data_IF_481260756378
#
_entry.id   IF_481260756378
#
_cell.length_a   1.000
_cell.length_b   1.000
_cell.length_c   1.000
_cell.angle_alpha   90.00
_cell.angle_beta   90.00
_cell.angle_gamma   90.00
#
_symmetry.space_group_name_H-M   'P 1'
#
loop_
_entity.id
_entity.type
_entity.pdbx_description
1 polymer ?
#
# COMPACT_ATOMS: atom_id res chain seq x y z
N UNK A 1 15.62 -16.42 -19.46
CA UNK A 1 16.34 -15.50 -18.70
C UNK A 1 15.45 -15.64 -17.70
N UNK A 2 16.53 -16.73 -16.31
CA UNK A 2 15.82 -16.44 -15.38
C UNK A 2 16.98 -16.17 -14.08
N UNK A 3 16.75 -14.74 -13.43
CA UNK A 3 17.80 -13.91 -12.80
C UNK A 3 17.42 -14.49 -11.29
N UNK A 4 18.74 -14.91 -10.54
CA UNK A 4 18.49 -15.27 -9.11
C UNK A 4 18.37 -13.45 -8.69
N UNK A 5 17.35 -14.34 -7.15
CA UNK A 5 16.94 -13.67 -6.50
C UNK A 5 15.88 -12.22 -7.08
N UNK A 6 14.52 -12.88 -8.75
CA UNK A 6 13.99 -11.79 -9.16
C UNK A 6 12.79 -13.05 -9.11
N UNK A 7 11.53 -12.92 -8.80
CA UNK A 7 10.81 -13.31 -7.90
C UNK A 7 9.62 -12.96 -9.32
N UNK A 8 9.27 -11.80 -9.90
CA UNK A 8 8.98 -10.99 -11.01
C UNK A 8 9.06 -9.84 -11.78
N UNK A 9 9.07 -9.92 -13.12
CA UNK A 9 9.18 -8.51 -13.50
C UNK A 9 7.95 -8.50 -14.16
N UNK A 10 7.63 -6.99 -14.15
CA UNK A 10 6.40 -6.31 -14.79
C UNK A 10 6.74 -5.31 -15.77
N UNK A 11 6.04 -5.38 -16.63
CA UNK A 11 6.10 -4.07 -17.45
C UNK A 11 5.28 -2.71 -17.43
N UNK A 12 5.56 -1.37 -17.72
CA UNK A 12 4.61 -0.33 -18.02
C UNK A 12 3.51 -0.85 -18.82
N UNK A 13 3.56 -1.15 -19.76
CA UNK A 13 2.42 -1.53 -20.41
C UNK A 13 1.57 -2.78 -19.70
N UNK A 14 1.79 -3.78 -19.06
CA UNK A 14 1.09 -4.68 -18.58
C UNK A 14 0.69 -4.12 -16.84
N UNK A 15 1.16 -2.62 -16.73
CA UNK A 15 0.71 -1.83 -15.71
C UNK A 15 -0.79 -1.05 -15.80
N UNK A 16 -0.73 -0.56 -17.44
CA UNK A 16 -1.64 -0.08 -17.76
C UNK A 16 -2.53 -0.54 -18.51
N UNK A 17 -2.54 -1.80 -18.77
CA UNK A 17 -3.77 -2.18 -19.81
C UNK A 17 -4.02 -4.07 -19.39
N UNK A 18 -4.29 -4.03 -17.80
CA UNK A 18 -4.32 -5.11 -16.98
C UNK A 18 -4.76 -4.75 -15.76
N UNK A 19 -5.52 -5.26 -15.05
CA UNK A 19 -6.16 -4.15 -13.64
C UNK A 19 -5.48 -5.79 -12.89
N UNK A 20 -4.60 -5.55 -12.25
CA UNK A 20 -4.51 -6.62 -10.68
C UNK A 20 -5.37 -6.59 -9.76
N UNK A 21 -6.38 -7.62 -9.25
CA UNK A 21 -6.89 -7.50 -7.86
C UNK A 21 -6.35 -7.81 -6.72
N UNK A 22 -5.54 -8.57 -6.75
CA UNK A 22 -4.71 -9.19 -5.40
C UNK A 22 -3.70 -9.51 -5.33
N UNK A 23 -2.75 -9.55 -4.56
CA UNK A 23 -1.67 -10.24 -4.18
C UNK A 23 -0.48 -8.64 -4.19
N UNK A 24 0.79 -9.14 -4.50
CA UNK A 24 2.02 -8.36 -5.05
C UNK A 24 1.66 -7.21 -6.21
N UNK A 25 1.39 -8.00 -7.44
CA UNK A 25 0.75 -7.08 -8.54
C UNK A 25 0.41 -6.30 -8.29
N UNK A 26 -1.15 -6.33 -7.56
CA UNK A 26 -1.88 -4.91 -7.13
C UNK A 26 -1.03 -3.74 -6.69
N UNK A 27 -0.42 -4.03 -5.34
CA UNK A 27 0.34 -2.99 -4.78
C UNK A 27 1.36 -2.46 -5.66
N UNK A 28 2.03 -3.28 -6.61
CA UNK A 28 2.76 -2.89 -7.34
C UNK A 28 2.45 -1.50 -8.64
N UNK A 29 1.27 -2.31 -9.14
CA UNK A 29 0.22 -1.16 -9.86
C UNK A 29 -0.36 -0.45 -9.10
N UNK A 30 -0.70 -0.07 -8.26
CA UNK A 30 -1.30 1.31 -7.18
C UNK A 30 0.02 2.36 -6.84
N UNK A 31 1.09 2.06 -6.77
CA UNK A 31 2.43 2.46 -6.76
C UNK A 31 2.78 3.35 -7.99
N UNK A 32 2.59 2.90 -9.02
CA UNK A 32 3.01 2.85 -10.64
C UNK A 32 2.23 4.53 -11.20
N UNK A 33 2.86 5.48 -11.13
CA UNK A 33 2.89 6.52 -11.87
C UNK A 33 2.80 6.80 -13.52
N UNK A 34 2.50 6.92 -14.52
CA UNK A 34 2.63 6.70 -15.50
C UNK A 34 3.80 7.66 -16.14
N UNK A 35 3.77 8.99 -15.60
CA UNK A 35 4.83 10.44 -16.14
C UNK A 35 5.90 9.46 -15.52
N UNK A 36 6.24 9.34 -13.87
CA UNK A 36 7.35 8.97 -13.34
C UNK A 36 7.82 7.71 -12.88
N UNK A 37 7.02 6.71 -13.25
CA UNK A 37 7.50 5.48 -13.18
C UNK A 37 8.37 4.89 -14.31
N UNK A 38 9.35 4.15 -14.12
CA UNK A 38 10.04 3.38 -15.04
C UNK A 38 9.48 2.40 -15.81
N UNK A 39 9.97 1.60 -17.39
CA UNK A 39 9.44 1.02 -18.61
C UNK A 39 8.97 -0.45 -17.69
N UNK A 40 10.09 -0.59 -16.50
CA UNK A 40 10.12 -1.94 -16.06
C UNK A 40 10.47 -2.12 -14.43
N UNK A 41 9.26 -2.48 -13.92
CA UNK A 41 9.67 -3.03 -12.36
C UNK A 41 10.29 -4.76 -11.85
N UNK A 42 11.41 -4.61 -11.43
CA UNK A 42 11.22 -5.90 -10.65
C UNK A 42 10.58 -6.40 -9.13
N UNK A 43 10.64 -7.20 -9.15
CA UNK A 43 9.89 -7.60 -7.85
C UNK A 43 10.69 -8.85 -7.34
N UNK A 44 11.83 -8.47 -6.04
CA UNK A 44 12.65 -9.14 -6.03
C UNK A 44 11.69 -10.29 -5.10
N UNK A 45 12.36 -11.77 -4.97
CA UNK A 45 11.88 -12.42 -3.55
C UNK A 45 12.07 -12.48 -2.40
N UNK A 46 10.47 -13.11 -1.97
CA UNK A 46 10.77 -12.75 0.00
C UNK A 46 12.18 -12.95 0.40
N UNK A 47 12.33 -11.83 1.30
CA UNK A 47 13.48 -11.56 2.10
C UNK A 47 14.40 -10.97 1.84
N UNK A 48 14.62 -10.67 0.17
CA UNK A 48 15.58 -10.24 -0.87
C UNK A 48 15.67 -8.71 -0.24
N UNK A 49 17.17 -8.63 0.11
CA UNK A 49 17.86 -7.44 0.04
C UNK A 49 18.62 -6.58 -0.71
N UNK A 50 18.50 -5.26 -1.19
CA UNK A 50 18.98 -4.72 -2.54
C UNK A 50 20.42 -3.88 -1.70
N UNK A 51 20.23 -3.92 -0.47
CA UNK A 51 21.50 -3.03 0.31
C UNK A 51 22.50 -3.61 0.90
N UNK A 52 23.70 -3.11 0.82
CA UNK A 52 24.68 -3.10 1.62
C UNK A 52 25.08 -4.26 2.34
N UNK A 53 26.59 -4.49 3.17
CA UNK A 53 26.95 -5.15 3.66
C UNK A 53 25.92 -5.66 5.42
N UNK A 54 25.05 -4.51 5.89
CA UNK A 54 25.22 -4.38 7.06
C UNK A 54 23.55 -3.76 7.23
N UNK A 55 22.92 -3.78 8.30
CA UNK A 55 21.44 -3.29 8.61
C UNK A 55 20.82 -4.11 7.80
N UNK A 56 19.31 -3.27 7.40
CA UNK A 56 18.15 -3.68 6.63
C UNK A 56 17.24 -2.45 6.10
N UNK A 57 16.52 -3.08 5.41
CA UNK A 57 15.96 -1.63 4.24
C UNK A 57 13.99 -2.18 4.46
N UNK A 58 13.68 -1.37 4.07
CA UNK A 58 12.11 -1.69 3.51
C UNK A 58 11.78 -1.26 2.06
N UNK A 59 10.45 -1.74 1.56
CA UNK A 59 10.36 -0.84 0.14
C UNK A 59 9.91 -2.38 -0.39
N UNK A 60 9.71 -3.41 -0.35
CA UNK A 60 8.66 -4.19 -0.90
C UNK A 60 7.23 -4.15 -0.88
N UNK A 61 6.81 -5.31 -1.71
CA UNK A 61 5.15 -5.24 -1.43
C UNK A 61 4.61 -6.79 -0.61
N UNK A 62 5.67 -6.99 0.00
CA UNK A 62 5.34 -8.10 0.88
C UNK A 62 4.73 -7.67 2.46
N UNK A 63 4.32 -8.52 2.89
CA UNK A 63 3.33 -8.47 4.08
C UNK A 63 4.68 -7.68 5.65
N UNK A 64 6.07 -7.79 5.31
CA UNK A 64 7.05 -7.26 6.41
C UNK A 64 7.13 -5.73 6.20
N UNK A 65 6.98 -5.69 5.04
CA UNK A 65 7.18 -3.82 4.73
C UNK A 65 5.43 -3.32 4.50
N UNK A 66 4.65 -4.35 4.42
CA UNK A 66 3.48 -3.35 4.06
C UNK A 66 1.81 -3.66 5.19
N UNK A 67 2.60 -4.36 6.24
CA UNK A 67 2.04 -4.10 7.24
C UNK A 67 2.31 -3.66 9.04
N UNK A 68 1.21 -2.60 8.89
CA UNK A 68 1.62 -1.19 9.87
C UNK A 68 -0.02 -1.28 10.72
N UNK A 69 0.64 -0.53 11.89
CA UNK A 69 -0.21 -0.46 13.07
C UNK A 69 -0.86 0.81 12.59
N UNK A 70 -2.57 1.00 12.66
CA UNK A 70 -3.14 2.45 12.66
C UNK A 70 -3.71 1.89 13.76
N UNK A 71 -3.78 3.49 14.75
CA UNK A 71 -4.33 3.90 15.77
C UNK A 71 -4.74 5.08 15.63
N UNK A 72 -6.29 5.14 15.82
CA UNK A 72 -6.78 6.32 16.04
C UNK A 72 -7.11 6.80 17.84
N UNK A 73 -6.97 7.96 18.44
CA UNK A 73 -7.37 8.61 19.25
C UNK A 73 -7.51 9.86 19.64
N UNK A 74 -8.66 9.92 20.69
CA UNK A 74 -9.35 11.42 20.79
C UNK A 74 -10.63 11.42 20.86
N UNK A 75 -11.18 12.70 20.35
CA UNK A 75 -12.53 13.40 20.60
C UNK A 75 -13.53 12.27 19.72
N UNK A 76 -14.36 12.01 19.46
CA UNK A 76 -14.99 11.20 18.46
C UNK A 76 -14.98 9.72 17.96
N UNK A 77 -13.81 9.52 18.93
CA UNK A 77 -13.13 8.12 18.30
C UNK A 77 -13.90 6.95 19.20
N UNK A 78 -14.20 5.82 19.25
CA UNK A 78 -14.75 5.11 20.04
C UNK A 78 -13.44 3.99 20.49
N UNK A 79 -13.65 3.87 21.31
CA UNK A 79 -12.81 2.92 22.13
C UNK A 79 -12.77 1.07 21.21
N UNK A 80 -11.85 0.82 21.16
CA UNK A 80 -12.12 -0.92 20.68
C UNK A 80 -10.87 -0.83 20.10
N UNK A 81 -10.80 -2.46 19.22
CA UNK A 81 -9.83 -2.72 18.37
C UNK A 81 -10.67 -3.20 17.43
N UNK A 82 -9.94 -4.01 16.11
CA UNK A 82 -9.99 -4.63 14.87
C UNK A 82 -9.10 -5.60 14.24
N UNK A 83 -9.19 -6.88 13.50
CA UNK A 83 -9.11 -7.61 12.84
C UNK A 83 -8.95 -7.02 11.37
N UNK A 84 -10.26 -6.01 11.40
CA UNK A 84 -10.33 -6.65 10.00
C UNK A 84 -9.15 -5.77 8.68
N UNK A 85 -9.32 -6.31 7.50
CA UNK A 85 -8.36 -5.85 6.83
C UNK A 85 -8.42 -4.54 6.58
N UNK A 86 -7.49 -3.35 6.63
CA UNK A 86 -7.59 -1.89 6.42
C UNK A 86 -6.43 -1.49 5.49
N UNK A 87 -6.56 -0.38 4.69
CA UNK A 87 -5.52 0.02 4.03
C UNK A 87 -5.40 1.30 4.44
N UNK A 88 -3.71 1.74 4.48
CA UNK A 88 -3.17 3.11 4.43
C UNK A 88 -4.58 4.63 3.95
N UNK A 89 -4.50 4.29 2.93
CA UNK A 89 -5.49 5.23 2.28
C UNK A 89 -6.87 5.33 2.80
N UNK A 90 -7.18 4.51 3.69
CA UNK A 90 -8.87 4.50 4.27
C UNK A 90 -8.12 5.78 5.43
N UNK A 91 -6.94 6.17 6.18
CA UNK A 91 -7.08 7.07 6.85
C UNK A 91 -7.92 8.25 6.74
N UNK A 92 -7.16 9.00 5.50
CA UNK A 92 -7.49 10.42 4.99
C UNK A 92 -9.36 10.36 5.20
N UNK A 93 -10.14 9.80 4.34
CA UNK A 93 -11.72 10.11 4.16
C UNK A 93 -11.44 9.77 5.34
N UNK A 94 -11.31 8.93 6.58
CA UNK A 94 -11.98 8.83 7.85
C UNK A 94 -11.68 9.99 8.40
N UNK A 95 -10.90 10.62 8.84
CA UNK A 95 -10.31 11.40 9.43
C UNK A 95 -11.21 12.65 8.72
N UNK A 96 -11.34 12.94 7.56
CA UNK A 96 -12.55 13.75 6.91
C UNK A 96 -13.70 13.99 7.26
N UNK A 97 -14.55 12.77 7.69
CA UNK A 97 -15.77 12.38 7.69
C UNK A 97 -16.05 12.73 9.46
N UNK A 98 -14.60 12.44 10.49
CA UNK A 98 -14.48 12.74 11.97
C UNK A 98 -14.54 14.37 11.99
N UNK A 99 -13.81 15.36 10.93
CA UNK A 99 -13.88 17.18 10.69
C UNK A 99 -15.12 17.56 10.28
N UNK A 100 -15.88 17.00 9.46
CA UNK A 100 -17.61 16.96 8.97
C UNK A 100 -16.37 17.61 7.92
N UNK A 101 -15.21 17.49 7.02
CA UNK A 101 -15.04 18.32 6.02
C UNK A 101 -14.67 17.42 4.41
N UNK A 102 -14.48 17.65 3.55
CA UNK A 102 -14.62 17.48 2.34
C UNK A 102 -13.46 16.18 1.74
N UNK A 103 -13.58 15.07 1.38
CA UNK A 103 -12.42 14.38 0.85
C UNK A 103 -11.80 14.95 0.20
N UNK A 104 -10.16 14.24 0.16
CA UNK A 104 -9.10 14.86 -0.90
C UNK A 104 -9.51 14.31 -2.22
N UNK A 105 -9.26 15.42 -3.29
CA UNK A 105 -9.10 15.43 -4.98
C UNK A 105 -8.77 13.83 -5.08
N UNK A 106 -7.96 13.03 -4.65
CA UNK A 106 -7.58 11.86 -5.15
C UNK A 106 -7.75 11.08 -4.51
N UNK A 107 -8.94 10.78 -3.49
CA UNK A 107 -9.09 9.94 -2.61
C UNK A 107 -9.43 8.59 -3.07
N UNK A 108 -8.72 7.37 -2.27
CA UNK A 108 -9.17 6.25 -2.94
C UNK A 108 -9.91 5.20 -1.97
N UNK A 109 -9.26 5.43 -1.00
CA UNK A 109 -9.29 4.39 -0.09
C UNK A 109 -11.43 5.00 0.53
N UNK A 110 -11.58 3.86 1.44
CA UNK A 110 -12.99 4.59 2.01
C UNK A 110 -13.02 4.56 3.68
N UNK A 111 -14.02 5.28 3.82
CA UNK A 111 -14.13 5.78 5.69
C UNK A 111 -14.60 4.31 6.57
N UNK A 112 -13.42 4.10 7.55
CA UNK A 112 -13.08 3.08 8.70
C UNK A 112 -14.52 3.58 9.42
N UNK A 113 -15.75 3.07 9.71
CA UNK A 113 -17.08 4.02 10.20
C UNK A 113 -16.77 2.78 11.28
N UNK A 114 -16.82 1.97 11.94
CA UNK A 114 -16.07 1.33 13.28
C UNK A 114 -14.95 2.10 14.35
N UNK A 115 -14.48 3.37 13.89
CA UNK A 115 -13.78 3.81 14.02
C UNK A 115 -14.36 5.47 15.10
N UNK A 116 -15.57 5.31 14.35
CA UNK A 116 -16.34 6.82 14.34
C UNK A 116 -17.37 6.30 15.34
N UNK A 117 -17.63 7.32 16.65
CA UNK A 117 -18.80 7.54 17.45
C UNK A 117 -20.21 8.11 16.57
#
# INVERSE_FOLDING_TARGET
LLFDGIYKTVTSKTLQTTQFTSGVLEKVQHSYNQKISGDVILIPTPGAISRGKTGTTHGSAYSYDTHVPIIFFGAGIKNGFSHKDYNVRDIAPTLATLLGVEFPNGNSGKVIEEVLE
#
